data_IF_484146643519
#
_entry.id   IF_484146643519
#
_cell.length_a   1.000
_cell.length_b   1.000
_cell.length_c   1.000
_cell.angle_alpha   90.00
_cell.angle_beta   90.00
_cell.angle_gamma   90.00
#
_symmetry.space_group_name_H-M   'P 1'
#
loop_
_entity.id
_entity.type
_entity.pdbx_description
1 polymer ?
#
# COMPACT_ATOMS: atom_id res chain seq x y z
N UNK A 1 25.61 15.02 1.49
CA UNK A 1 24.42 16.19 1.91
C UNK A 1 24.18 15.41 3.29
N UNK A 2 24.44 16.27 4.41
CA UNK A 2 24.49 16.52 5.28
C UNK A 2 22.58 16.70 6.08
N UNK A 3 21.81 15.95 6.51
CA UNK A 3 20.44 16.14 6.71
C UNK A 3 20.71 16.21 7.96
N UNK A 4 20.24 17.65 8.63
CA UNK A 4 19.93 17.98 10.14
C UNK A 4 18.80 18.19 10.88
N UNK A 5 18.26 17.92 11.57
CA UNK A 5 16.92 18.38 12.53
C UNK A 5 17.27 18.09 14.06
N UNK A 6 16.23 18.31 14.33
CA UNK A 6 15.64 18.59 15.94
C UNK A 6 15.32 16.90 16.34
N UNK A 7 15.16 16.03 15.52
CA UNK A 7 14.87 14.93 15.98
C UNK A 7 14.95 13.80 15.00
N UNK A 8 15.62 12.83 15.05
CA UNK A 8 16.07 11.74 14.28
C UNK A 8 15.17 10.39 14.93
N UNK A 9 14.24 9.85 13.94
CA UNK A 9 13.34 8.93 14.60
C UNK A 9 13.81 7.76 13.42
N UNK A 10 14.54 7.00 14.08
CA UNK A 10 15.20 5.81 13.25
C UNK A 10 13.90 4.38 12.76
N UNK A 11 13.16 4.49 13.80
CA UNK A 11 12.00 3.59 14.01
C UNK A 11 12.87 2.37 14.56
N UNK A 12 13.59 1.74 14.31
CA UNK A 12 14.65 0.99 14.76
C UNK A 12 15.21 0.58 16.20
N UNK A 13 15.18 1.90 16.64
CA UNK A 13 15.76 2.84 17.61
C UNK A 13 15.13 3.32 18.25
N UNK A 14 15.30 4.23 19.94
CA UNK A 14 14.77 4.75 20.11
C UNK A 14 15.33 6.79 19.38
N UNK A 15 14.14 7.28 19.78
CA UNK A 15 14.60 8.80 18.71
C UNK A 15 16.05 9.90 19.34
N UNK A 16 16.68 10.04 18.50
CA UNK A 16 18.32 11.25 18.93
C UNK A 16 17.61 12.64 18.42
N UNK A 17 17.58 12.97 19.75
CA UNK A 17 17.77 15.05 19.65
C UNK A 17 18.96 15.62 18.88
N UNK A 18 18.56 16.35 18.19
CA UNK A 18 19.89 16.95 17.39
C UNK A 18 20.55 16.37 16.41
N UNK A 19 20.12 15.73 15.95
CA UNK A 19 20.56 14.32 14.85
C UNK A 19 20.87 14.85 13.40
N UNK A 20 22.03 14.61 13.26
CA UNK A 20 21.75 14.50 11.56
C UNK A 20 22.21 12.79 10.56
N UNK A 21 21.56 12.87 9.31
CA UNK A 21 21.96 11.54 8.46
C UNK A 21 23.35 12.29 7.62
N UNK A 22 24.12 11.73 7.20
CA UNK A 22 24.95 11.68 6.06
C UNK A 22 24.31 10.37 4.99
N UNK A 23 24.04 11.39 3.90
CA UNK A 23 23.44 10.46 2.22
C UNK A 23 24.44 11.01 1.58
N UNK A 24 24.91 10.01 0.90
CA UNK A 24 25.92 9.88 -0.17
C UNK A 24 25.46 8.11 -1.44
N UNK A 25 25.23 8.71 -2.11
CA UNK A 25 25.11 8.06 -3.37
C UNK A 25 23.79 6.73 -3.22
N UNK A 26 22.61 7.50 -2.70
CA UNK A 26 21.72 7.19 -2.35
C UNK A 26 21.29 6.34 -1.28
N UNK A 27 22.55 6.02 -0.24
CA UNK A 27 22.63 5.47 0.84
C UNK A 27 22.94 6.14 2.17
N UNK A 28 22.59 6.04 3.57
CA UNK A 28 22.42 6.69 4.50
C UNK A 28 23.94 6.09 4.64
N UNK A 29 25.16 7.57 5.01
CA UNK A 29 26.53 6.67 5.25
C UNK A 29 26.59 6.15 6.88
N UNK A 30 26.45 7.73 7.22
CA UNK A 30 26.21 7.96 8.61
C UNK A 30 25.27 8.44 9.18
N UNK A 31 25.39 7.90 10.84
CA UNK A 31 23.84 8.64 11.46
C UNK A 31 24.85 9.05 13.05
N UNK A 32 24.50 10.54 13.34
CA UNK A 32 25.21 11.02 14.67
C UNK A 32 24.82 12.29 14.95
N UNK A 33 25.24 12.78 16.09
CA UNK A 33 24.85 14.12 16.86
C UNK A 33 24.88 15.52 15.83
N UNK A 34 24.34 15.99 15.47
CA UNK A 34 24.10 17.33 14.41
C UNK A 34 25.99 17.90 14.42
N UNK A 35 26.64 17.90 16.17
CA UNK A 35 27.58 18.48 16.45
C UNK A 35 28.87 17.64 15.84
N UNK A 36 28.35 16.59 15.87
CA UNK A 36 29.98 15.18 15.76
C UNK A 36 29.47 15.28 14.09
N UNK A 37 28.64 15.28 13.55
CA UNK A 37 28.60 15.14 11.67
C UNK A 37 28.97 16.27 11.19
N UNK A 38 29.01 17.75 11.65
CA UNK A 38 29.23 18.59 11.18
C UNK A 38 30.89 18.72 11.74
N UNK A 39 31.22 18.37 12.40
CA UNK A 39 32.95 18.31 13.06
C UNK A 39 33.79 16.99 11.99
N UNK A 40 32.97 16.01 11.99
CA UNK A 40 33.73 14.59 10.61
C UNK A 40 33.25 15.02 9.29
N UNK A 41 32.49 16.00 8.92
CA UNK A 41 31.75 15.81 7.35
C UNK A 41 31.95 17.77 7.07
N UNK A 42 33.12 18.13 7.35
CA UNK A 42 32.99 19.87 7.30
C UNK A 42 32.92 20.34 5.57
N UNK A 43 33.17 19.35 5.11
CA UNK A 43 33.00 20.08 3.55
C UNK A 43 31.66 19.61 2.85
N UNK A 44 30.66 18.69 3.63
CA UNK A 44 29.56 18.20 3.17
C UNK A 44 28.77 19.56 3.15
N UNK A 45 27.52 19.72 2.07
CA UNK A 45 26.57 20.51 1.93
C UNK A 45 25.92 20.07 3.15
N UNK A 46 25.03 21.52 3.63
CA UNK A 46 24.19 20.69 5.05
C UNK A 46 23.03 21.21 4.72
N UNK A 47 21.87 20.13 4.85
CA UNK A 47 20.61 20.76 4.69
C UNK A 47 19.89 20.66 6.34
N UNK A 48 19.19 21.66 6.79
CA UNK A 48 19.02 21.74 8.37
C UNK A 48 17.14 22.25 8.38
N UNK A 49 16.96 21.47 9.09
CA UNK A 49 15.39 21.31 9.09
C UNK A 49 15.13 21.83 10.24
N UNK A 50 15.82 22.41 11.26
CA UNK A 50 15.08 22.84 12.35
C UNK A 50 14.50 21.89 13.54
N UNK A 51 13.21 22.56 13.64
CA UNK A 51 11.96 21.76 14.51
C UNK A 51 11.70 20.79 13.81
N UNK A 52 12.14 19.76 13.20
CA UNK A 52 11.66 18.95 12.38
C UNK A 52 12.19 17.20 12.86
N UNK A 53 11.37 16.22 12.33
CA UNK A 53 11.28 15.15 12.69
C UNK A 53 12.09 15.05 11.17
N UNK A 54 13.17 13.71 11.46
CA UNK A 54 13.77 12.77 10.35
C UNK A 54 13.19 11.19 10.48
N UNK A 55 12.35 10.93 9.26
CA UNK A 55 12.01 9.61 9.56
C UNK A 55 11.86 9.05 8.16
N UNK A 56 12.05 7.75 8.41
CA UNK A 56 12.09 6.47 6.87
C UNK A 56 10.63 7.05 6.67
N UNK A 57 11.13 6.95 4.88
CA UNK A 57 10.07 7.75 3.92
C UNK A 57 8.14 6.33 4.27
N UNK A 58 7.06 6.82 4.29
CA UNK A 58 6.09 5.78 4.60
C UNK A 58 6.02 4.49 3.80
N UNK A 59 5.35 3.38 3.83
CA UNK A 59 5.13 2.74 2.74
C UNK A 59 3.75 2.63 2.78
N UNK A 60 3.03 2.92 1.75
CA UNK A 60 1.71 2.41 1.54
C UNK A 60 1.41 0.88 0.89
N UNK A 61 0.82 -0.13 1.41
CA UNK A 61 1.00 -1.53 1.14
C UNK A 61 -0.30 -1.48 0.28
N UNK A 62 -1.19 -0.73 -0.13
CA UNK A 62 -2.34 -1.11 -1.01
C UNK A 62 -3.04 0.96 -1.52
N UNK A 63 -1.94 1.01 -2.19
CA UNK A 63 -2.51 2.50 -2.69
C UNK A 63 -3.40 2.75 -3.86
N UNK A 64 -3.76 1.98 -4.83
CA UNK A 64 -4.86 1.99 -5.99
C UNK A 64 -4.88 3.33 -6.67
N UNK A 65 -3.25 3.96 -6.68
CA UNK A 65 -3.32 4.98 -7.46
C UNK A 65 -4.06 5.55 -8.75
N UNK A 66 -4.44 4.45 -9.31
CA UNK A 66 -4.78 4.25 -10.84
C UNK A 66 -6.19 4.81 -10.55
N UNK A 67 -7.24 4.92 -8.99
CA UNK A 67 -8.80 4.91 -8.90
C UNK A 67 -8.31 6.56 -8.49
N UNK A 68 -7.45 7.82 -8.59
CA UNK A 68 -8.00 8.92 -8.37
C UNK A 68 -8.95 9.57 -8.82
N UNK A 69 -8.83 9.53 -10.20
CA UNK A 69 -10.22 9.85 -11.11
C UNK A 69 -11.12 9.81 -10.75
N UNK A 70 -11.67 8.60 -9.77
CA UNK A 70 -13.22 8.35 -9.19
C UNK A 70 -13.27 8.98 -7.93
N UNK A 71 -12.54 9.83 -7.31
CA UNK A 71 -12.37 10.04 -6.22
C UNK A 71 -13.68 11.32 -6.03
N UNK A 72 -14.57 10.69 -4.83
CA UNK A 72 -15.94 11.22 -4.97
C UNK A 72 -17.26 10.88 -5.83
N UNK A 73 -16.74 10.07 -6.57
CA UNK A 73 -17.87 9.79 -7.24
C UNK A 73 -18.68 8.78 -6.72
N UNK A 74 -18.36 7.71 -6.67
CA UNK A 74 -19.41 7.27 -5.34
C UNK A 74 -19.21 7.00 -4.08
N UNK A 75 -20.67 7.54 -3.83
CA UNK A 75 -20.09 7.84 -2.40
C UNK A 75 -21.04 7.15 -1.18
N UNK A 76 -21.33 6.76 -0.34
CA UNK A 76 -21.81 6.25 0.94
C UNK A 76 -23.03 5.17 -0.04
N UNK A 77 -22.30 4.52 -0.02
CA UNK A 77 -22.65 3.11 -0.21
C UNK A 77 -21.88 1.58 0.56
N UNK A 78 -22.51 0.88 0.89
CA UNK A 78 -21.98 -0.54 1.77
C UNK A 78 -20.94 -0.86 0.20
N UNK A 79 -20.27 -1.65 0.67
CA UNK A 79 -19.05 -2.23 0.27
C UNK A 79 -19.69 -3.00 -1.50
N UNK A 80 -20.81 -4.14 -1.31
CA UNK A 80 -20.98 -4.61 -2.43
C UNK A 80 -21.83 -3.82 -3.82
N UNK A 81 -22.37 -2.35 -2.89
CA UNK A 81 -23.25 -1.77 -3.83
C UNK A 81 -22.02 -0.92 -4.70
N UNK A 82 -20.86 -0.39 -3.78
CA UNK A 82 -19.56 0.53 -4.12
C UNK A 82 -18.95 -0.56 -4.80
N UNK A 83 -18.76 -1.97 -4.73
CA UNK A 83 -17.87 -2.09 -5.83
C UNK A 83 -18.38 -2.08 -7.27
N UNK A 84 -19.99 -2.57 -7.02
CA UNK A 84 -20.89 -3.06 -8.62
C UNK A 84 -20.12 -1.23 -9.27
N UNK A 85 -20.56 -0.33 -8.54
CA UNK A 85 -20.28 1.40 -8.97
C UNK A 85 -19.06 1.41 -9.40
N UNK A 86 -17.89 1.39 -8.67
CA UNK A 86 -16.91 1.45 -9.20
C UNK A 86 -16.37 0.66 -10.58
N UNK A 87 -16.64 -0.48 -10.31
CA UNK A 87 -16.13 -1.68 -11.39
C UNK A 87 -16.62 -0.97 -13.22
N UNK A 88 -17.85 -0.65 -12.98
CA UNK A 88 -18.66 0.16 -14.08
C UNK A 88 -17.75 1.60 -14.37
N UNK A 89 -17.67 2.24 -13.16
CA UNK A 89 -16.87 3.40 -13.97
C UNK A 89 -15.10 3.19 -14.55
N UNK A 90 -14.87 1.82 -13.98
CA UNK A 90 -13.63 1.87 -13.80
C UNK A 90 -13.50 0.89 -15.92
N UNK A 91 -14.79 0.33 -16.19
CA UNK A 91 -15.11 0.07 -17.61
C UNK A 91 -14.72 1.21 -18.60
N UNK A 92 -14.97 2.31 -18.18
CA UNK A 92 -15.30 3.99 -18.98
C UNK A 92 -13.86 4.49 -19.59
N UNK A 93 -12.94 4.55 -18.62
CA UNK A 93 -11.26 4.71 -18.92
C UNK A 93 -10.44 4.22 -19.68
N UNK A 94 -10.21 5.05 -20.23
CA UNK A 94 -8.51 4.16 -21.08
C UNK A 94 -7.50 4.18 -21.00
N UNK A 95 -6.70 3.39 -20.85
CA UNK A 95 -5.55 3.14 -20.51
C UNK A 95 -4.63 4.31 -20.22
N UNK A 96 -4.66 5.16 -20.91
CA UNK A 96 -3.65 6.38 -20.66
C UNK A 96 -4.12 7.44 -20.15
N UNK A 97 -5.88 7.40 -19.74
CA UNK A 97 -6.48 8.35 -18.57
C UNK A 97 -6.16 7.33 -16.97
N UNK A 98 -6.23 5.78 -17.15
CA UNK A 98 -5.76 5.14 -15.97
C UNK A 98 -3.97 5.39 -15.91
N UNK A 99 -3.30 5.68 -16.49
CA UNK A 99 -2.06 6.88 -16.59
C UNK A 99 -2.24 8.00 -15.94
N UNK A 100 -2.72 8.94 -16.56
CA UNK A 100 -3.10 10.23 -15.82
C UNK A 100 -3.52 9.95 -14.54
N UNK A 101 -4.43 9.33 -13.94
CA UNK A 101 -4.88 9.03 -12.57
C UNK A 101 -4.10 8.34 -12.32
N UNK A 102 -2.81 7.68 -12.24
CA UNK A 102 -2.35 6.54 -11.45
C UNK A 102 -0.99 8.03 -11.10
N UNK A 103 -0.47 8.53 -12.06
CA UNK A 103 0.47 9.70 -12.04
C UNK A 103 0.23 11.06 -10.45
N UNK A 104 -0.71 11.26 -11.38
CA UNK A 104 -1.53 12.05 -10.08
C UNK A 104 -1.88 11.84 -8.39
N UNK A 105 -1.84 10.38 -8.19
CA UNK A 105 -2.30 9.41 -7.13
C UNK A 105 -0.57 9.37 -6.56
N UNK A 106 0.82 9.15 -6.99
CA UNK A 106 1.67 9.12 -7.11
C UNK A 106 2.54 10.08 -6.25
N UNK A 107 2.11 11.50 -7.35
CA UNK A 107 2.46 12.94 -6.78
C UNK A 107 1.84 13.29 -5.26
N UNK A 108 0.78 12.63 -5.14
CA UNK A 108 0.10 12.87 -3.67
C UNK A 108 0.62 12.39 -2.52
N UNK A 109 0.82 10.32 -3.26
CA UNK A 109 1.97 10.14 -2.26
C UNK A 109 3.41 10.79 -2.21
N UNK A 110 3.98 11.15 -2.73
CA UNK A 110 5.19 12.31 -2.36
C UNK A 110 5.09 12.89 -2.00
N UNK A 111 4.03 13.94 -2.08
CA UNK A 111 3.98 15.13 -1.43
C UNK A 111 3.16 14.80 0.22
N UNK A 112 3.01 13.35 0.76
CA UNK A 112 2.43 12.91 1.49
C UNK A 112 3.83 11.93 2.72
N UNK A 113 4.69 11.96 2.06
CA UNK A 113 5.85 11.45 2.77
C UNK A 113 6.21 9.78 2.45
N UNK A 114 5.58 9.79 1.75
CA UNK A 114 5.40 7.98 1.17
C UNK A 114 6.17 8.05 0.06
N UNK A 115 7.74 6.98 0.21
CA UNK A 115 8.56 6.64 -0.85
C UNK A 115 8.44 5.40 -1.41
N UNK A 116 7.48 4.41 -0.99
CA UNK A 116 7.12 3.39 -1.06
C UNK A 116 5.77 2.88 -1.45
N UNK A 117 5.14 2.23 -2.52
CA UNK A 117 3.75 2.07 -2.59
C UNK A 117 3.91 0.47 -2.87
N UNK A 118 3.38 -0.28 -2.45
CA UNK A 118 2.27 -1.40 -2.90
C UNK A 118 1.25 -1.29 -3.12
N UNK A 119 0.61 -1.69 -5.00
CA UNK A 119 -0.38 -1.74 -6.15
C UNK A 119 -0.48 -2.57 -6.51
N UNK A 120 -2.20 -2.60 -6.76
CA UNK A 120 -2.61 -3.34 -7.84
C UNK A 120 -2.75 -2.89 -9.69
N UNK A 121 -2.50 -3.50 -10.76
CA UNK A 121 -2.88 -3.03 -11.93
C UNK A 121 -3.67 -3.97 -12.65
N UNK A 122 -4.46 -3.61 -13.52
CA UNK A 122 -4.29 -4.32 -14.65
C UNK A 122 -3.88 -3.64 -15.90
N UNK A 123 -3.46 -2.90 -16.31
CA UNK A 123 -3.27 -1.44 -17.27
C UNK A 123 -1.48 -1.64 -17.11
N UNK A 124 -0.82 -1.79 -16.23
CA UNK A 124 -0.07 -1.61 -16.29
C UNK A 124 0.68 0.19 -15.57
N UNK A 125 -0.53 0.71 -15.60
CA UNK A 125 -0.85 2.26 -15.38
C UNK A 125 0.04 2.70 -14.01
N UNK A 126 -0.49 1.98 -13.12
CA UNK A 126 0.58 2.14 -11.55
C UNK A 126 2.21 1.71 -11.59
N UNK A 127 2.44 0.71 -12.68
CA UNK A 127 3.92 0.88 -12.99
C UNK A 127 4.16 1.74 -13.32
N UNK A 128 3.95 2.98 -14.53
CA UNK A 128 4.50 3.21 -15.58
C UNK A 128 4.97 4.82 -14.80
N UNK A 129 3.74 4.87 -13.83
CA UNK A 129 3.37 6.42 -12.98
C UNK A 129 4.46 6.36 -12.01
N UNK A 130 4.92 4.92 -11.13
CA UNK A 130 5.25 5.12 -10.28
C UNK A 130 6.43 5.04 -10.74
N UNK A 131 7.27 4.31 -11.38
CA UNK A 131 8.58 4.55 -12.28
C UNK A 131 8.93 6.55 -12.60
N UNK A 132 7.77 6.82 -13.14
CA UNK A 132 7.91 8.46 -13.52
C UNK A 132 8.08 9.45 -12.71
N UNK A 133 7.39 9.17 -11.97
CA UNK A 133 7.45 9.79 -10.07
C UNK A 133 9.17 9.36 -9.41
N UNK A 134 9.41 8.65 -9.57
CA UNK A 134 11.02 8.46 -9.15
C UNK A 134 10.46 7.33 -7.59
N UNK A 135 8.96 6.85 -7.51
CA UNK A 135 9.20 5.98 -6.22
C UNK A 135 9.28 4.77 -6.38
N UNK A 136 9.58 4.08 -5.05
CA UNK A 136 9.91 2.84 -5.42
C UNK A 136 8.27 2.04 -5.20
N UNK A 137 8.42 0.81 -5.73
CA UNK A 137 7.02 0.42 -6.35
C UNK A 137 7.25 -1.35 -5.76
N UNK A 138 6.06 -1.79 -5.11
CA UNK A 138 5.84 -3.16 -5.41
C UNK A 138 4.38 -3.49 -6.10
N UNK A 139 4.65 -3.61 -7.82
CA UNK A 139 3.68 -3.84 -8.44
C UNK A 139 2.74 -4.63 -9.00
N UNK A 140 1.65 -4.92 -8.39
CA UNK A 140 1.26 -6.53 -8.75
C UNK A 140 -0.09 -6.45 -9.77
N UNK A 141 0.25 -7.08 -10.82
CA UNK A 141 -0.08 -7.84 -11.97
C UNK A 141 -1.58 -8.29 -11.69
N UNK A 142 -2.93 -7.48 -11.50
CA UNK A 142 -4.43 -8.56 -11.45
C UNK A 142 -4.56 -9.02 -12.61
N UNK A 143 -4.96 -10.82 -12.04
CA UNK A 143 -5.00 -11.68 -12.83
C UNK A 143 -6.81 -12.33 -12.27
N UNK A 144 -7.49 -12.65 -13.10
CA UNK A 144 -8.90 -13.01 -13.47
C UNK A 144 -9.03 -13.51 -13.97
N UNK A 145 -10.21 -14.87 -13.95
CA UNK A 145 -11.52 -15.38 -14.81
C UNK A 145 -11.81 -16.06 -14.15
N UNK A 146 -13.29 -16.17 -14.09
CA UNK A 146 -14.40 -16.41 -13.35
C UNK A 146 -15.12 -17.93 -14.48
N UNK A 147 -14.81 -17.77 -15.49
CA UNK A 147 -15.17 -19.02 -16.36
C UNK A 147 -13.61 -19.81 -16.60
N UNK A 148 -13.84 -21.42 -16.56
CA UNK A 148 -12.42 -22.29 -16.35
C UNK A 148 -11.69 -21.78 -17.39
N UNK A 149 -12.43 -21.98 -18.98
CA UNK A 149 -11.95 -21.81 -19.86
C UNK A 149 -11.22 -20.62 -20.53
N UNK A 150 -11.31 -19.59 -20.02
CA UNK A 150 -10.32 -17.96 -19.85
C UNK A 150 -9.05 -18.36 -18.89
N UNK A 151 -9.02 -19.24 -18.08
CA UNK A 151 -7.93 -19.40 -17.31
C UNK A 151 -6.37 -19.66 -17.89
N UNK A 152 -6.45 -20.29 -18.59
CA UNK A 152 -5.06 -20.44 -19.20
C UNK A 152 -5.26 -18.94 -19.99
N UNK A 153 -5.98 -18.42 -21.05
CA UNK A 153 -5.82 -17.11 -21.26
C UNK A 153 -5.11 -16.20 -20.26
N UNK A 154 -5.91 -15.86 -19.35
CA UNK A 154 -5.59 -14.98 -18.39
C UNK A 154 -4.41 -14.91 -17.83
N UNK A 155 -3.94 -15.94 -17.58
CA UNK A 155 -2.10 -16.50 -17.36
C UNK A 155 -1.36 -16.23 -18.20
N UNK A 156 -1.59 -16.60 -19.79
CA UNK A 156 -0.68 -16.57 -20.76
C UNK A 156 -0.42 -14.74 -20.55
N UNK A 157 -1.53 -14.15 -20.68
CA UNK A 157 -1.69 -12.56 -20.91
C UNK A 157 -1.01 -11.70 -19.54
N UNK A 158 -1.09 -12.04 -18.80
CA UNK A 158 -0.32 -11.82 -17.28
C UNK A 158 0.71 -12.17 -17.45
N UNK A 159 1.26 -12.88 -17.96
CA UNK A 159 2.88 -13.55 -18.11
C UNK A 159 3.44 -12.51 -19.56
N UNK A 160 2.49 -12.47 -20.17
CA UNK A 160 3.39 -11.39 -21.56
C UNK A 160 3.20 -9.80 -21.21
N UNK A 161 2.58 -10.02 -19.70
CA UNK A 161 2.28 -8.25 -19.57
C UNK A 161 3.58 -7.88 -18.75
N UNK A 162 3.48 -8.80 -17.90
CA UNK A 162 4.84 -9.31 -16.59
C UNK A 162 6.53 -8.73 -17.53
N UNK A 163 6.54 -9.69 -18.54
CA UNK A 163 7.39 -9.90 -19.12
C UNK A 163 7.95 -8.68 -20.09
N UNK A 164 6.77 -7.63 -20.70
CA UNK A 164 6.77 -6.53 -21.20
C UNK A 164 7.57 -5.61 -19.95
N UNK A 165 7.00 -5.32 -18.55
CA UNK A 165 7.31 -4.04 -17.80
C UNK A 165 8.08 -4.60 -17.04
N UNK A 166 8.74 -5.80 -17.26
CA UNK A 166 9.81 -6.20 -16.58
C UNK A 166 11.26 -5.61 -17.72
N UNK A 167 10.98 -5.24 -18.55
CA UNK A 167 12.18 -4.49 -19.38
C UNK A 167 12.07 -2.95 -19.71
N UNK A 168 10.75 -2.68 -18.86
CA UNK A 168 10.91 -1.20 -19.21
C UNK A 168 10.91 -0.45 -17.72
N UNK A 169 11.59 -1.24 -16.80
CA UNK A 169 11.85 -0.80 -15.21
C UNK A 169 13.05 -1.27 -14.61
N UNK A 170 12.97 -0.60 -13.74
CA UNK A 170 14.23 -1.13 -13.06
C UNK A 170 14.27 -2.13 -11.68
N UNK A 171 14.60 -3.07 -11.92
CA UNK A 171 14.23 -3.89 -10.95
C UNK A 171 14.44 -3.73 -9.45
N UNK A 172 15.14 -2.76 -8.96
CA UNK A 172 16.15 -1.73 -8.14
C UNK A 172 14.83 -1.26 -7.53
N UNK A 173 14.23 -0.48 -8.31
CA UNK A 173 12.97 0.46 -7.89
C UNK A 173 11.45 -0.04 -7.88
N UNK A 174 11.15 -1.00 -8.98
CA UNK A 174 10.12 -1.43 -9.34
C UNK A 174 9.67 -2.82 -9.14
N UNK A 175 9.77 -3.46 -7.73
CA UNK A 175 9.18 -5.27 -7.82
C UNK A 175 8.07 -5.41 -8.59
N UNK A 176 8.03 -6.25 -9.42
CA UNK A 176 6.76 -6.88 -10.09
C UNK A 176 6.05 -8.04 -9.81
N UNK A 177 4.56 -8.30 -8.77
CA UNK A 177 4.57 -9.17 -8.87
C UNK A 177 3.25 -9.74 -9.28
N UNK A 178 2.09 -10.40 -8.67
CA UNK A 178 0.91 -11.04 -9.05
C UNK A 178 0.08 -11.00 -7.75
N UNK A 179 -1.33 -10.23 -8.75
CA UNK A 179 -2.77 -10.58 -7.88
C UNK A 179 -3.78 -11.09 -8.33
N UNK A 180 -4.08 -12.27 -7.91
CA UNK A 180 -5.23 -12.97 -8.25
C UNK A 180 -6.50 -12.19 -8.03
N UNK A 181 -7.80 -12.19 -8.41
CA UNK A 181 -8.81 -11.22 -8.44
C UNK A 181 -9.77 -12.23 -7.05
N UNK A 182 -10.28 -11.67 -6.37
CA UNK A 182 -11.26 -12.29 -5.21
C UNK A 182 -12.36 -13.05 -5.67
N UNK A 183 -12.51 -14.10 -4.34
CA UNK A 183 -12.41 -15.08 -4.57
C UNK A 183 -14.37 -15.28 -5.55
N UNK A 184 -15.06 -14.19 -5.68
CA UNK A 184 -15.94 -13.89 -6.50
C UNK A 184 -15.98 -13.52 -7.46
N UNK A 185 -14.98 -13.37 -8.32
CA UNK A 185 -14.36 -12.66 -9.33
C UNK A 185 -13.25 -14.09 -9.93
N UNK A 186 -13.05 -14.53 -9.34
CA UNK A 186 -11.92 -15.78 -10.01
C UNK A 186 -12.37 -17.44 -9.63
N UNK A 187 -12.25 -18.34 -10.87
CA UNK A 187 -11.80 -19.54 -10.95
C UNK A 187 -10.99 -19.45 -9.98
N UNK A 188 -11.40 -20.75 -9.44
CA UNK A 188 -10.43 -21.32 -7.89
C UNK A 188 -9.08 -21.79 -8.41
N UNK A 189 -9.11 -22.45 -9.76
CA UNK A 189 -7.98 -23.49 -10.30
C UNK A 189 -6.70 -21.93 -10.28
N UNK A 190 -6.88 -20.41 -10.59
CA UNK A 190 -6.27 -19.43 -10.36
C UNK A 190 -5.48 -19.49 -9.61
N UNK A 191 -5.64 -19.51 -7.97
CA UNK A 191 -4.86 -19.88 -6.81
C UNK A 191 -3.76 -20.37 -6.98
N UNK A 192 -3.73 -21.67 -7.52
CA UNK A 192 -3.05 -22.70 -7.92
C UNK A 192 -1.89 -22.19 -8.57
N UNK A 193 -2.54 -22.09 -9.82
CA UNK A 193 -1.69 -21.56 -11.47
C UNK A 193 -0.93 -20.16 -10.79
N UNK A 194 -1.47 -19.70 -10.23
CA UNK A 194 -0.26 -18.18 -9.68
C UNK A 194 0.22 -18.31 -8.63
N UNK A 195 0.37 -19.88 -7.71
CA UNK A 195 1.19 -20.08 -6.47
C UNK A 195 2.05 -20.59 -7.27
N UNK A 196 1.80 -21.66 -8.48
CA UNK A 196 2.83 -22.54 -9.10
C UNK A 196 4.42 -21.46 -10.27
N UNK A 197 3.25 -20.36 -10.99
CA UNK A 197 3.76 -19.48 -11.70
C UNK A 197 4.43 -18.57 -10.45
N UNK A 198 4.43 -17.81 -9.51
CA UNK A 198 5.64 -17.27 -8.59
C UNK A 198 6.29 -18.06 -7.93
N UNK A 199 6.34 -18.94 -7.76
CA UNK A 199 7.77 -20.14 -7.49
C UNK A 199 8.42 -20.42 -8.64
N UNK A 200 8.10 -20.70 -9.90
CA UNK A 200 8.93 -20.80 -11.30
C UNK A 200 9.36 -19.28 -11.38
N UNK A 201 9.12 -18.26 -10.49
CA UNK A 201 9.85 -16.88 -11.49
C UNK A 201 10.26 -16.60 -10.02
N UNK A 202 11.09 -16.83 -9.11
CA UNK A 202 11.84 -16.84 -8.18
C UNK A 202 10.81 -16.19 -7.12
N UNK A 203 10.28 -16.32 -6.83
CA UNK A 203 9.42 -16.88 -5.83
C UNK A 203 8.30 -15.08 -5.77
N UNK A 204 8.00 -14.85 -6.80
CA UNK A 204 7.41 -13.45 -7.00
C UNK A 204 6.32 -13.16 -5.92
N UNK A 205 6.61 -11.83 -5.53
CA UNK A 205 5.68 -11.36 -4.86
C UNK A 205 4.05 -11.76 -5.33
N UNK A 206 2.81 -11.98 -4.37
CA UNK A 206 1.54 -11.96 -4.46
C UNK A 206 0.67 -11.66 -3.59
N UNK A 207 -0.33 -10.96 -3.92
CA UNK A 207 -1.09 -9.89 -3.57
C UNK A 207 -2.71 -10.43 -3.43
N UNK A 208 -4.00 -10.61 -2.65
CA UNK A 208 -5.10 -11.21 -2.79
C UNK A 208 -5.86 -10.42 -2.09
N UNK A 209 -6.82 -9.62 -2.14
CA UNK A 209 -8.02 -9.56 -1.82
C UNK A 209 -8.50 -10.59 -0.91
N UNK A 210 -8.79 -10.57 0.25
CA UNK A 210 -8.95 -11.89 1.33
C UNK A 210 -10.02 -11.68 2.43
N UNK A 211 -10.75 -11.98 2.81
CA UNK A 211 -11.37 -12.11 3.97
C UNK A 211 -12.40 -11.07 3.96
N UNK A 212 -12.20 -10.24 3.06
CA UNK A 212 -12.94 -8.57 3.43
C UNK A 212 -14.21 -8.08 3.94
N UNK A 213 -15.04 -8.88 3.72
CA UNK A 213 -16.39 -8.59 4.44
C UNK A 213 -17.28 -10.23 4.74
N UNK A 214 -18.35 -9.68 5.61
CA UNK A 214 -19.53 -10.90 6.02
C UNK A 214 -19.82 -11.47 4.79
N UNK A 215 -20.31 -10.45 3.56
CA UNK A 215 -20.68 -10.64 2.28
C UNK A 215 -20.00 -12.18 1.36
N UNK A 216 -18.40 -11.97 1.76
CA UNK A 216 -17.50 -12.74 1.33
C UNK A 216 -17.68 -13.89 1.98
N UNK A 217 -17.73 -13.83 3.38
CA UNK A 217 -17.72 -14.93 4.21
C UNK A 217 -18.75 -16.03 3.68
N UNK A 218 -20.24 -15.39 3.54
CA UNK A 218 -21.36 -15.87 3.45
C UNK A 218 -21.63 -16.53 1.85
N UNK A 219 -20.78 -16.05 0.95
CA UNK A 219 -20.49 -16.30 -0.51
C UNK A 219 -19.73 -17.59 -0.54
N UNK A 220 -18.54 -17.76 0.78
CA UNK A 220 -17.87 -18.87 0.61
C UNK A 220 -18.31 -19.81 1.08
N UNK A 221 -18.57 -19.58 2.06
CA UNK A 221 -19.05 -21.18 3.00
C UNK A 221 -20.57 -21.64 2.91
N UNK A 222 -21.64 -20.37 2.44
CA UNK A 222 -22.70 -20.84 2.51
C UNK A 222 -23.51 -21.10 0.83
N UNK A 223 -22.20 -20.75 0.04
CA UNK A 223 -22.97 -20.79 -1.21
C UNK A 223 -24.01 -19.65 -1.77
N UNK A 224 -24.28 -18.58 -0.45
CA UNK A 224 -24.98 -17.41 -0.95
C UNK A 224 -24.47 -16.11 -1.76
N UNK A 225 -24.67 -15.75 -3.30
CA UNK A 225 -24.74 -14.87 -3.73
C UNK A 225 -23.87 -13.36 -2.79
N UNK A 226 -24.92 -13.26 -1.59
CA UNK A 226 -25.31 -11.78 -1.25
C UNK A 226 -24.86 -11.06 -1.83
N UNK A 227 -25.17 -10.88 -3.31
CA UNK A 227 -25.25 -9.87 -3.70
C UNK A 227 -23.77 -9.30 -5.28
N UNK A 228 -22.39 -10.40 -4.46
CA UNK A 228 -21.28 -10.35 -4.91
C UNK A 228 -21.10 -10.84 -6.61
N UNK A 229 -22.47 -12.04 -6.93
CA UNK A 229 -22.16 -12.26 -8.17
C UNK A 229 -22.49 -10.57 -9.16
N UNK A 230 -23.20 -9.89 -8.68
CA UNK A 230 -23.91 -9.02 -9.35
C UNK A 230 -22.32 -8.07 -9.83
N UNK A 231 -21.37 -7.63 -8.90
CA UNK A 231 -20.10 -7.29 -9.33
C UNK A 231 -19.61 -7.37 -10.40
N UNK A 232 -19.72 -8.84 -11.26
CA UNK A 232 -19.36 -9.65 -12.59
C UNK A 232 -20.20 -9.42 -13.48
N UNK A 233 -20.19 -9.22 -14.85
CA UNK A 233 -20.84 -9.01 -15.64
C UNK A 233 -20.23 -11.03 -16.29
N UNK A 234 -21.40 -11.61 -16.14
CA UNK A 234 -21.75 -13.15 -16.20
C UNK A 234 -21.65 -13.22 -17.92
N UNK A 235 -22.18 -12.70 -18.58
CA UNK A 235 -23.01 -12.89 -19.54
C UNK A 235 -22.00 -13.70 -20.73
N UNK A 236 -22.48 -14.76 -21.87
CA UNK A 236 -21.36 -15.24 -22.51
C UNK A 236 -20.60 -16.40 -21.44
N UNK A 237 -20.40 -16.67 -20.26
CA UNK A 237 -19.51 -17.10 -19.45
C UNK A 237 -20.06 -18.71 -19.46
N UNK A 238 -19.79 -20.08 -19.33
CA UNK A 238 -20.26 -21.11 -19.76
C UNK A 238 -19.47 -22.14 -18.74
N UNK A 239 -18.68 -22.12 -18.64
CA UNK A 239 -17.74 -23.37 -17.17
C UNK A 239 -17.70 -22.36 -15.88
N UNK A 240 -18.58 -21.43 -15.12
CA UNK A 240 -18.40 -20.80 -14.04
C UNK A 240 -18.93 -21.62 -13.13
N UNK A 241 -17.76 -21.53 -12.07
CA UNK A 241 -17.93 -22.69 -10.34
C UNK A 241 -19.30 -21.93 -10.08
N UNK A 242 -20.20 -23.65 -9.95
CA UNK A 242 -21.68 -23.49 -9.07
C UNK A 242 -21.84 -22.78 -7.83
N UNK A 243 -20.50 -21.68 -6.93
CA UNK A 243 -20.72 -21.32 -6.23
C UNK A 243 -21.51 -22.22 -4.91
N UNK A 244 -21.01 -23.46 -4.48
CA UNK A 244 -21.84 -24.38 -3.89
C UNK A 244 -21.21 -24.17 -2.06
N UNK A 245 -22.10 -24.27 -1.36
CA UNK A 245 -21.32 -24.74 0.08
C UNK A 245 -20.51 -25.17 0.68
N UNK A 246 -19.28 -24.29 0.76
CA UNK A 246 -18.47 -24.87 1.07
C UNK A 246 -17.77 -25.42 2.88
N UNK A 247 -18.92 -24.89 3.50
CA UNK A 247 -18.62 -24.69 5.10
C UNK A 247 -17.29 -24.30 5.57
N UNK A 248 -16.11 -23.77 4.34
CA UNK A 248 -15.18 -23.24 4.97
C UNK A 248 -15.27 -21.80 5.01
N UNK A 249 -13.96 -20.99 5.28
CA UNK A 249 -13.89 -19.89 5.66
C UNK A 249 -13.15 -19.17 4.06
N UNK A 250 -13.07 -17.82 3.60
CA UNK A 250 -12.36 -17.24 2.64
C UNK A 250 -10.71 -18.02 2.79
N UNK A 251 -10.25 -17.89 3.90
CA UNK A 251 -8.45 -18.08 4.01
C UNK A 251 -9.08 -19.39 3.86
N UNK A 252 -9.29 -20.09 4.57
CA UNK A 252 -9.36 -21.84 4.39
C UNK A 252 -9.83 -22.16 2.82
N UNK A 253 -10.25 -21.55 2.29
CA UNK A 253 -10.90 -22.06 0.83
C UNK A 253 -9.88 -21.72 -0.14
N UNK A 254 -8.87 -20.27 -0.04
CA UNK A 254 -7.64 -19.84 -0.45
C UNK A 254 -6.85 -21.44 -0.40
N UNK A 255 -6.39 -21.60 0.76
CA UNK A 255 -5.43 -21.93 1.44
C UNK A 255 -5.71 -23.13 0.50
N UNK A 256 -6.80 -24.20 0.37
CA UNK A 256 -7.30 -25.82 0.14
C UNK A 256 -6.97 -25.59 -1.29
N UNK A 257 -7.13 -24.56 -2.06
CA UNK A 257 -6.76 -24.24 -3.53
C UNK A 257 -5.15 -24.21 -4.09
N UNK A 258 -4.01 -24.00 -2.76
CA UNK A 258 -2.87 -24.28 -2.56
C UNK A 258 -2.32 -22.42 -2.92
N UNK A 259 -3.01 -21.72 -3.17
CA UNK A 259 -2.19 -19.79 -3.10
C UNK A 259 -1.00 -20.06 -2.13
N UNK A 260 -1.29 -20.61 -0.65
CA UNK A 260 -0.67 -20.30 0.32
C UNK A 260 0.59 -20.73 0.15
N UNK A 261 0.91 -21.94 -0.73
CA UNK A 261 2.40 -22.98 -0.94
C UNK A 261 3.27 -21.57 -1.95
N UNK A 262 2.91 -20.59 -2.21
CA UNK A 262 3.90 -19.17 -2.88
C UNK A 262 4.09 -18.82 -1.61
N UNK A 263 5.60 -18.39 -1.42
CA UNK A 263 6.47 -18.05 -0.45
C UNK A 263 6.09 -16.41 -0.14
N UNK A 264 6.31 -15.22 -1.08
CA UNK A 264 5.62 -14.30 -0.82
C UNK A 264 4.14 -13.76 -0.97
N UNK A 265 3.45 -14.17 0.15
CA UNK A 265 1.86 -13.70 -0.03
C UNK A 265 1.83 -12.20 0.90
N UNK A 266 0.93 -11.76 0.66
CA UNK A 266 0.44 -10.73 0.97
C UNK A 266 -0.94 -10.44 0.97
N UNK A 267 -1.84 -10.67 1.82
CA UNK A 267 -3.22 -10.78 2.16
C UNK A 267 -3.81 -9.44 2.30
N UNK A 268 -4.58 -8.71 1.45
CA UNK A 268 -5.03 -7.10 1.90
C UNK A 268 -6.39 -7.54 2.30
N UNK A 269 -6.51 -6.50 3.29
CA UNK A 269 -7.68 -6.20 4.07
C UNK A 269 -7.75 -7.36 5.61
N UNK A 270 -8.35 -8.69 5.12
CA UNK A 270 -8.25 -9.61 6.54
C UNK A 270 -9.30 -9.16 7.89
N UNK A 271 -10.09 -8.70 7.20
CA UNK A 271 -11.57 -8.27 8.25
C UNK A 271 -11.85 -9.12 8.50
N UNK A 272 -12.53 -9.97 8.43
CA UNK A 272 -13.34 -11.24 8.76
C UNK A 272 -12.91 -12.44 8.71
N UNK A 273 -11.97 -12.62 9.51
CA UNK A 273 -11.00 -13.74 9.92
C UNK A 273 -11.30 -14.52 11.39
N UNK A 274 -10.91 -16.03 11.31
CA UNK A 274 -11.44 -16.48 12.67
C UNK A 274 -9.57 -17.04 13.58
N UNK A 275 -9.24 -17.16 14.34
CA UNK A 275 -8.57 -18.00 14.90
C UNK A 275 -7.49 -18.91 14.30
N UNK A 276 -8.61 -19.94 14.11
CA UNK A 276 -7.80 -20.81 12.84
C UNK A 276 -7.23 -20.29 11.37
N UNK A 277 -8.15 -19.14 10.80
CA UNK A 277 -7.56 -18.42 9.62
C UNK A 277 -5.96 -17.72 10.12
N UNK A 278 -5.93 -17.33 11.34
CA UNK A 278 -4.79 -16.70 11.97
C UNK A 278 -3.60 -17.65 12.08
N UNK A 279 -4.16 -18.46 12.82
CA UNK A 279 -2.94 -19.74 12.99
C UNK A 279 -2.72 -20.12 11.59
N UNK A 280 -3.52 -20.38 10.49
CA UNK A 280 -3.02 -21.04 8.73
C UNK A 280 -1.81 -19.77 8.66
N UNK A 281 -2.36 -18.51 8.15
CA UNK A 281 -1.47 -17.70 8.22
C UNK A 281 -0.48 -17.50 8.50
N UNK A 282 -0.12 -17.71 9.86
CA UNK A 282 1.37 -17.53 10.10
C UNK A 282 1.78 -18.72 9.98
N UNK A 283 1.48 -19.86 9.82
CA UNK A 283 2.02 -21.36 9.40
C UNK A 283 2.64 -21.16 7.86
N UNK A 284 2.19 -20.63 6.87
CA UNK A 284 2.48 -20.54 5.83
C UNK A 284 3.00 -18.66 5.38
N UNK A 285 3.58 -18.51 6.68
CA UNK A 285 3.98 -16.53 6.81
C UNK A 285 3.59 -16.07 5.70
N UNK A 286 2.01 -15.94 5.46
CA UNK A 286 1.18 -14.98 4.82
C UNK A 286 1.65 -13.60 6.09
N UNK A 287 1.50 -12.57 5.03
CA UNK A 287 1.68 -11.10 5.61
C UNK A 287 0.33 -10.30 5.60
N UNK A 288 -0.36 -9.44 6.10
CA UNK A 288 -0.93 -8.65 6.07
C UNK A 288 -1.07 -7.12 5.89
N UNK A 289 -2.07 -6.80 4.65
CA UNK A 289 -1.76 -5.08 4.60
C UNK A 289 -3.57 -4.67 4.88
N UNK A 290 -3.73 -4.14 6.18
CA UNK A 290 -5.00 -3.61 6.13
C UNK A 290 -5.30 -2.03 6.38
N UNK A 291 -6.06 -1.78 5.75
CA UNK A 291 -7.14 -0.49 5.12
C UNK A 291 -7.84 -0.36 5.92
N UNK A 292 -7.22 0.78 7.00
CA UNK A 292 -8.34 0.98 8.26
C UNK A 292 -9.78 1.87 7.83
N UNK A 293 -9.40 2.59 7.34
CA UNK A 293 -10.29 3.60 6.42
C UNK A 293 -11.49 3.47 5.29
N UNK A 294 -10.67 2.61 4.59
CA UNK A 294 -11.36 2.01 3.38
C UNK A 294 -12.73 0.70 4.14
N UNK A 295 -12.22 0.09 4.90
CA UNK A 295 -12.61 -0.92 5.49
C UNK A 295 -14.08 -0.40 6.54
N UNK A 296 -13.96 0.67 7.11
CA UNK A 296 -14.52 1.61 8.02
C UNK A 296 -15.60 2.45 7.05
N UNK A 297 -15.44 2.59 6.09
CA UNK A 297 -16.01 3.66 5.27
C UNK A 297 -16.93 2.56 4.41
N UNK A 298 -16.42 1.66 4.04
CA UNK A 298 -17.45 0.73 3.28
C UNK A 298 -18.08 -0.31 3.94
N UNK A 299 -18.21 0.13 5.22
CA UNK A 299 -19.10 -1.03 6.56
C UNK A 299 -18.65 -2.49 6.51
N UNK A 300 -17.50 -2.59 5.81
CA UNK A 300 -16.65 -3.92 5.95
C UNK A 300 -16.13 -4.55 7.08
N UNK A 301 -15.96 -4.24 8.26
CA UNK A 301 -15.73 -4.02 9.29
C UNK A 301 -14.48 -3.67 9.71
N UNK A 302 -13.79 -4.31 10.99
CA UNK A 302 -12.38 -3.46 11.54
C UNK A 302 -11.63 -5.45 11.32
N UNK A 303 -10.12 -4.95 11.20
CA UNK A 303 -9.38 -6.24 10.88
C UNK A 303 -8.93 -6.40 12.67
N UNK A 304 -8.23 -7.73 13.06
CA UNK A 304 -8.27 -7.99 14.07
C UNK A 304 -6.53 -8.02 14.22
N UNK A 305 -6.04 -6.50 14.34
CA UNK A 305 -4.70 -6.12 14.41
C UNK A 305 -3.85 -6.37 15.25
N UNK A 306 -4.88 -6.24 16.72
CA UNK A 306 -3.91 -6.87 18.06
C UNK A 306 -3.43 -8.61 17.92
N UNK A 307 -4.77 -9.31 17.25
CA UNK A 307 -4.61 -10.40 16.93
C UNK A 307 -3.44 -10.96 16.05
N UNK A 308 -3.19 -10.38 15.41
CA UNK A 308 -2.55 -10.58 14.08
C UNK A 308 -1.04 -10.21 14.61
N UNK A 309 -0.95 -9.03 15.36
CA UNK A 309 0.68 -8.92 15.93
C UNK A 309 0.92 -9.74 17.36
N UNK A 310 0.08 -10.02 17.85
CA UNK A 310 0.06 -11.35 19.19
C UNK A 310 0.61 -12.68 18.31
N UNK A 311 0.25 -12.86 17.19
CA UNK A 311 0.74 -14.30 16.81
C UNK A 311 1.92 -14.10 16.00
N UNK A 312 2.33 -13.11 16.13
CA UNK A 312 3.29 -13.13 15.06
C UNK A 312 3.57 -12.83 13.78
N UNK A 313 2.45 -12.25 13.06
CA UNK A 313 2.61 -11.86 11.65
C UNK A 313 2.92 -10.75 11.28
N UNK A 314 3.07 -10.45 9.84
CA UNK A 314 4.09 -9.09 9.32
C UNK A 314 2.79 -8.74 9.17
N UNK A 315 2.59 -7.31 9.48
CA UNK A 315 1.39 -6.66 9.81
C UNK A 315 1.84 -4.91 9.26
N UNK A 316 1.29 -4.54 8.36
CA UNK A 316 1.37 -2.92 7.65
C UNK A 316 -0.14 -2.28 7.19
N UNK A 317 -0.12 -1.29 7.28
CA UNK A 317 -0.50 -0.47 6.44
C UNK A 317 -1.09 0.27 4.82
N UNK A 318 -2.21 -0.03 4.72
CA UNK A 318 -2.36 0.92 3.11
C UNK A 318 -3.37 1.86 3.12
N UNK A 319 -3.66 3.04 2.67
CA UNK A 319 -4.30 4.05 2.42
C UNK A 319 -6.18 3.49 1.36
N UNK A 320 -5.58 2.29 0.59
CA UNK A 320 -6.78 1.69 0.23
C UNK A 320 -7.36 2.30 -0.90
N UNK A 321 -8.39 3.09 -1.82
CA UNK A 321 -8.49 3.80 -2.79
C UNK A 321 -9.13 4.68 -2.85
N UNK A 322 -8.44 6.10 -3.44
CA UNK A 322 -8.71 7.25 -3.44
C UNK A 322 -10.59 7.68 -3.93
N UNK A 323 -11.21 6.46 -4.36
CA UNK A 323 -12.26 6.50 -4.65
C UNK A 323 -13.15 6.01 -3.62
N UNK A 324 -12.65 5.24 -2.21
CA UNK A 324 -13.69 5.20 -1.18
C UNK A 324 -13.37 6.22 -0.37
N UNK A 325 -12.14 6.63 0.23
CA UNK A 325 -11.62 7.24 0.94
C UNK A 325 -10.99 8.69 0.63
N UNK A 326 -10.94 9.34 -0.54
CA UNK A 326 -11.27 10.35 -0.66
C UNK A 326 -9.56 11.29 -0.47
N UNK A 327 -8.45 10.19 -0.22
CA UNK A 327 -7.57 10.67 0.11
C UNK A 327 -6.47 9.61 -0.05
N UNK A 328 -5.50 9.84 -0.35
CA UNK A 328 -4.09 8.84 0.55
C UNK A 328 -3.10 9.57 1.12
N UNK A 329 -3.34 9.17 2.75
CA UNK A 329 -3.11 9.95 3.59
C UNK A 329 -2.52 8.78 5.07
N UNK A 330 -1.16 8.42 5.21
CA UNK A 330 -0.46 7.45 6.38
C UNK A 330 -0.77 7.76 7.20
N UNK A 331 -0.72 8.85 7.59
CA UNK A 331 -1.29 10.26 9.13
C UNK A 331 -2.18 9.53 9.42
N UNK A 332 -3.28 9.70 8.92
CA UNK A 332 -4.74 9.45 8.90
C UNK A 332 -4.94 7.88 9.51
N UNK A 333 -4.45 7.31 8.48
CA UNK A 333 -4.61 6.04 8.72
C UNK A 333 -3.96 5.22 9.56
N UNK A 334 -2.75 5.50 10.29
CA UNK A 334 -2.01 5.54 11.40
C UNK A 334 -2.84 5.67 12.72
N UNK A 335 -3.77 7.20 12.69
CA UNK A 335 -4.46 7.75 13.54
C UNK A 335 -5.17 6.93 13.79
N UNK A 336 -6.38 6.67 12.57
CA UNK A 336 -7.66 6.17 12.48
C UNK A 336 -7.55 4.66 13.47
N UNK A 337 -6.18 3.61 13.01
CA UNK A 337 -6.42 2.44 13.13
C UNK A 337 -5.80 2.30 14.81
N UNK A 338 -4.78 3.20 15.22
CA UNK A 338 -4.71 3.55 16.74
C UNK A 338 -6.17 3.49 17.50
N UNK A 339 -7.20 4.94 17.06
CA UNK A 339 -8.43 4.58 17.78
C UNK A 339 -9.16 3.96 17.66
N UNK A 340 -9.54 3.31 16.62
CA UNK A 340 -10.10 1.90 16.22
C UNK A 340 -10.22 0.81 17.19
N UNK A 341 -8.75 0.46 17.61
CA UNK A 341 -8.27 -0.68 18.05
C UNK A 341 -8.18 -0.68 19.59
N UNK A 342 -7.66 0.86 19.95
CA UNK A 342 -8.34 1.23 20.95
C UNK A 342 -9.64 1.30 21.80
N UNK A 343 -10.38 1.71 20.92
CA UNK A 343 -11.89 1.80 21.26
C UNK A 343 -12.53 -0.13 20.94
N UNK A 344 -11.84 -1.00 20.97
CA UNK A 344 -12.44 -2.18 20.25
C UNK A 344 -11.59 -3.57 21.43
N UNK A 345 -10.47 -2.91 21.64
CA UNK A 345 -9.76 -3.88 22.32
C UNK A 345 -9.29 -3.87 23.36
N UNK A 346 -9.18 -4.13 24.11
CA UNK A 346 -8.41 -4.12 26.04
C UNK A 346 -7.08 -4.04 25.60
N UNK A 347 -6.56 -4.37 24.35
CA UNK A 347 -4.91 -4.19 24.75
C UNK A 347 -4.89 -2.51 23.65
N UNK A 348 -3.70 -2.03 24.63
CA UNK A 348 -3.31 -0.88 23.85
C UNK A 348 -2.57 -0.56 23.18
N UNK A 349 -2.72 -0.71 21.72
CA UNK A 349 -1.68 -0.46 20.55
C UNK A 349 -1.08 0.99 21.09
N UNK A 350 0.91 0.90 20.87
CA UNK A 350 1.02 2.51 21.12
C UNK A 350 1.86 3.02 19.63
N UNK A 351 2.15 4.15 19.75
CA UNK A 351 2.14 5.00 19.12
C UNK A 351 3.32 4.37 18.15
N UNK A 352 4.71 3.89 18.49
CA UNK A 352 5.38 3.09 17.98
C UNK A 352 5.47 1.99 16.95
N UNK A 353 3.95 1.38 17.84
CA UNK A 353 3.93 0.39 16.88
C UNK A 353 3.71 0.46 15.34
N UNK A 354 2.21 1.28 15.48
CA UNK A 354 1.78 2.14 14.47
C UNK A 354 2.82 2.74 13.44
N UNK A 355 3.70 3.42 13.77
CA UNK A 355 4.68 3.94 13.40
C UNK A 355 5.84 2.77 12.08
N UNK A 356 5.65 2.27 13.13
CA UNK A 356 6.05 0.57 12.74
C UNK A 356 5.49 0.41 11.27
N UNK A 357 3.96 0.11 11.63
CA UNK A 357 3.59 -0.60 10.78
C UNK A 357 3.32 0.60 9.12
N UNK A 358 3.85 1.76 9.30
CA UNK A 358 3.79 2.31 8.25
C UNK A 358 5.23 2.61 7.75
N UNK A 359 6.06 2.28 8.20
CA UNK A 359 7.88 2.27 7.79
C UNK A 359 8.00 0.64 7.80
N UNK A 360 8.67 0.05 8.99
CA UNK A 360 9.84 -1.13 9.07
C UNK A 360 8.82 -2.48 8.71
N UNK A 361 7.97 -2.36 9.45
CA UNK A 361 6.30 -3.58 9.10
C UNK A 361 5.85 -3.60 7.92
N UNK A 362 5.81 -2.41 7.46
CA UNK A 362 5.56 -2.55 5.99
C UNK A 362 6.71 -2.88 5.55
N UNK A 363 7.79 -2.29 5.59
CA UNK A 363 8.66 -3.27 4.89
C UNK A 363 9.03 -4.49 4.53
N UNK A 364 8.73 -5.41 5.95
CA UNK A 364 8.95 -6.79 6.40
C UNK A 364 7.27 -7.57 5.24
N UNK A 365 6.28 -6.67 5.51
CA UNK A 365 5.54 -7.37 4.72
C UNK A 365 6.14 -7.29 2.79
N UNK A 366 6.59 -6.39 3.00
CA UNK A 366 7.31 -6.80 1.08
C UNK A 366 8.46 -7.43 0.87
N UNK A 367 8.97 -7.63 1.96
CA UNK A 367 9.95 -8.43 2.43
C UNK A 367 11.44 -7.49 1.96
N UNK A 368 11.55 -6.23 1.67
CA UNK A 368 12.42 -5.25 1.01
C UNK A 368 13.10 -4.65 2.54
N UNK A 369 12.79 -4.76 3.71
CA UNK A 369 13.44 -4.11 5.33
C UNK A 369 14.93 -4.51 5.56
N UNK A 370 15.24 -5.20 4.22
CA UNK A 370 17.34 -4.86 4.46
C UNK A 370 17.48 -3.94 3.72
N UNK A 371 16.76 -3.21 2.54
CA UNK A 371 16.73 -1.87 1.74
C UNK A 371 16.30 -0.44 2.48
N UNK A 372 15.12 -0.48 3.09
CA UNK A 372 13.78 0.64 3.66
C UNK A 372 13.83 0.38 4.94
N UNK A 373 12.70 1.38 5.72
CA UNK A 373 11.65 0.83 6.20
C UNK A 373 12.14 1.50 7.82
N UNK A 374 13.55 1.58 7.94
CA UNK A 374 14.51 2.55 8.97
C UNK A 374 15.37 3.12 8.74
N UNK A 375 16.03 4.41 9.42
CA UNK A 375 17.19 4.79 9.23
C UNK A 375 18.37 4.51 9.54
N UNK A 376 18.78 3.58 8.75
CA UNK A 376 20.04 2.82 9.42
C UNK A 376 21.07 2.85 8.80
N UNK A 377 22.57 2.99 8.98
CA UNK A 377 24.01 3.13 8.17
C UNK A 377 23.29 1.84 6.91
N UNK A 378 23.86 2.18 5.34
CA UNK A 378 23.92 1.04 4.53
C UNK A 378 22.63 0.87 3.90
N UNK A 379 21.13 1.34 4.59
CA UNK A 379 20.18 1.44 4.25
C UNK A 379 19.84 2.89 3.08
N UNK A 380 18.82 2.28 1.97
CA UNK A 380 18.56 3.18 0.90
C UNK A 380 17.88 4.71 1.91
N UNK A 381 18.66 5.68 1.32
CA UNK A 381 17.78 7.13 1.75
C UNK A 381 16.73 7.65 1.09
N UNK A 382 16.07 6.68 1.47
CA UNK A 382 14.55 6.82 1.47
C UNK A 382 13.59 7.58 2.68
N UNK A 383 13.83 9.19 2.66
CA UNK A 383 13.98 9.69 4.01
C UNK A 383 12.27 10.74 4.25
N UNK A 384 11.62 11.04 5.45
CA UNK A 384 10.95 12.39 4.82
C UNK A 384 11.62 13.28 6.23
N UNK A 385 11.07 14.25 5.81
CA UNK A 385 11.14 15.56 7.14
C UNK A 385 9.60 16.09 6.74
N UNK A 386 9.30 16.44 8.67
CA UNK A 386 8.35 16.53 8.98
C UNK A 386 8.21 17.57 9.86
N UNK A 387 7.67 18.90 9.60
CA UNK A 387 7.70 20.09 10.43
C UNK A 387 6.80 19.72 11.53
N UNK A 388 7.71 20.43 12.96
CA UNK A 388 6.98 20.07 14.24
C UNK A 388 6.91 21.38 15.03
N UNK A 389 7.10 22.50 13.92
CA UNK A 389 7.36 24.24 14.86
C UNK A 389 5.67 24.34 14.60
N UNK A 390 4.92 23.64 14.44
CA UNK A 390 3.44 24.39 13.95
C UNK A 390 2.88 24.39 15.65
N UNK A 391 1.99 25.10 15.76
CA UNK A 391 0.88 25.73 16.78
C UNK A 391 0.26 24.25 17.29
N UNK A 392 -0.09 23.59 16.34
CA UNK A 392 -0.99 22.39 16.75
C UNK A 392 0.22 21.27 17.35
N UNK A 393 1.19 21.02 16.60
CA UNK A 393 2.37 19.80 17.40
C UNK A 393 2.90 20.79 18.86
N UNK A 394 2.86 22.35 19.36
CA UNK A 394 4.01 23.03 20.16
C UNK A 394 3.06 22.58 21.45
N UNK A 395 3.65 21.92 22.58
CA UNK A 395 5.00 21.77 23.04
C UNK A 395 5.05 20.14 22.39
N UNK A 396 5.78 19.73 21.85
CA UNK A 396 6.38 18.81 21.64
C UNK A 396 7.78 18.04 21.98
N UNK A 397 7.56 17.05 23.01
CA UNK A 397 8.40 16.57 23.34
C UNK A 397 8.83 14.73 23.57
N UNK A 398 7.94 14.50 22.74
CA UNK A 398 7.84 12.82 22.03
C UNK A 398 7.52 13.25 20.65
N UNK A 399 8.84 12.98 19.86
CA UNK A 399 8.35 12.77 18.18
C UNK A 399 7.73 12.54 18.15
N UNK A 400 7.51 10.70 18.35
CA UNK A 400 6.74 9.85 17.81
C UNK A 400 4.95 9.98 18.07
N UNK A 401 5.04 10.69 19.50
CA UNK A 401 3.75 10.87 19.75
C UNK A 401 3.08 12.00 18.96
N UNK A 402 4.28 13.22 18.34
CA UNK A 402 3.64 13.97 17.53
C UNK A 402 3.37 13.71 16.12
N UNK A 403 4.11 12.84 15.47
CA UNK A 403 3.86 12.28 14.36
C UNK A 403 2.82 11.55 14.31
N UNK A 404 2.04 10.72 14.88
CA UNK A 404 0.66 9.96 15.08
C UNK A 404 -0.64 11.35 15.66
N UNK A 405 -0.30 11.65 16.76
CA UNK A 405 -1.21 12.55 17.43
C UNK A 405 -1.82 13.99 16.83
N UNK A 406 -0.63 14.92 15.96
CA UNK A 406 -0.46 16.14 15.66
C UNK A 406 -0.53 16.13 14.29
N UNK A 407 0.53 15.52 13.28
CA UNK A 407 0.92 15.76 12.08
C UNK A 407 0.01 15.54 11.01
N UNK A 408 0.47 16.00 10.13
CA UNK A 408 -0.66 15.84 8.88
C UNK A 408 0.42 15.68 7.90
N UNK A 409 -0.11 15.45 6.53
CA UNK A 409 0.44 15.53 5.31
C UNK A 409 0.88 17.07 4.86
N UNK A 410 0.30 18.01 5.58
CA UNK A 410 0.64 19.70 5.00
C UNK A 410 1.82 19.85 6.26
N UNK A 411 2.64 18.89 6.98
CA UNK A 411 3.61 19.03 7.62
C UNK A 411 4.76 18.22 7.17
N UNK A 412 4.64 17.41 6.16
CA UNK A 412 5.63 16.99 5.17
C UNK A 412 6.26 18.39 4.27
N UNK A 413 7.87 18.28 4.77
CA UNK A 413 8.50 19.70 4.14
C UNK A 413 9.55 19.14 3.02
N UNK A 414 9.84 17.71 2.96
CA UNK A 414 11.00 17.19 1.96
C UNK A 414 10.58 15.56 2.12
N UNK A 415 10.55 14.75 0.71
CA UNK A 415 10.12 13.39 0.53
C UNK A 415 11.79 13.49 -0.14
N UNK A 416 12.47 12.35 0.30
CA UNK A 416 13.45 11.61 -0.53
C UNK A 416 13.68 10.31 -0.53
N UNK A 417 13.80 9.34 -2.38
CA UNK A 417 13.73 8.57 -2.62
C UNK A 417 15.36 8.48 -3.11
N UNK A 418 15.51 7.10 -2.86
CA UNK A 418 16.93 6.85 -2.88
C UNK A 418 18.02 8.12 -2.86
N UNK A 419 17.90 8.98 -1.96
CA UNK A 419 18.97 10.07 -1.86
C UNK A 419 18.22 11.05 -2.77
N UNK A 420 17.41 11.01 -3.56
CA UNK A 420 16.81 12.33 -4.54
C UNK A 420 15.91 12.67 -3.96
N UNK A 421 15.88 14.58 -3.46
CA UNK A 421 14.54 14.60 -3.34
C UNK A 421 13.90 14.92 -4.12
N UNK A 422 12.31 14.76 -4.11
CA UNK A 422 11.37 14.69 -5.23
C UNK A 422 10.48 15.75 -4.84
N UNK A 423 10.22 15.68 -3.59
CA UNK A 423 9.20 16.84 -3.15
C UNK A 423 9.81 17.50 -1.68
N UNK A 424 9.93 19.13 -1.73
CA UNK A 424 10.48 19.61 -1.04
C UNK A 424 9.25 20.95 -0.97
N UNK A 425 8.82 21.63 0.32
CA UNK A 425 8.38 22.95 0.22
C UNK A 425 6.94 23.17 -0.23
N UNK A 426 6.35 22.42 -0.63
CA UNK A 426 5.42 22.26 -1.64
C UNK A 426 5.40 21.96 -3.07
N UNK A 427 6.77 21.67 -3.48
CA UNK A 427 7.55 21.74 -4.68
C UNK A 427 7.20 20.26 -5.33
N UNK A 428 6.95 19.63 -6.30
CA UNK A 428 7.29 18.32 -7.12
C UNK A 428 8.64 18.58 -7.48
N UNK A 429 9.50 17.64 -7.45
CA UNK A 429 10.93 18.07 -8.71
C UNK A 429 10.60 16.88 -9.46
N UNK A 430 9.81 16.12 -9.71
CA UNK A 430 9.30 15.29 -11.20
C UNK A 430 8.44 15.48 -11.69
N UNK A 431 8.71 15.07 -13.26
CA UNK A 431 7.83 15.67 -14.39
C UNK A 431 7.67 16.96 -14.61
N UNK A 432 7.10 17.27 -15.65
CA UNK A 432 7.10 18.91 -16.43
C UNK A 432 5.36 18.99 -15.90
N UNK A 433 4.51 17.88 -16.24
CA UNK A 433 3.17 17.41 -16.59
C UNK A 433 2.67 17.73 -15.23
N UNK A 434 2.28 17.62 -14.13
CA UNK A 434 1.17 18.22 -12.74
C UNK A 434 0.19 18.55 -13.36
N UNK A 435 0.30 20.02 -13.68
CA UNK A 435 -0.87 20.95 -14.09
C UNK A 435 -1.72 20.41 -15.36
N UNK A 436 -1.04 19.75 -16.67
CA UNK A 436 -1.19 19.20 -17.81
C UNK A 436 -2.59 17.69 -17.50
N UNK A 437 -1.70 17.11 -16.15
CA UNK A 437 -2.23 16.44 -16.04
C UNK A 437 -3.86 16.24 -14.92
N UNK A 438 -3.61 17.49 -14.21
CA UNK A 438 -4.79 18.09 -13.28
C UNK A 438 -6.04 18.00 -14.38
N UNK A 439 -5.73 18.93 -15.46
CA UNK A 439 -7.03 19.48 -16.45
C UNK A 439 -6.99 18.47 -17.48
N UNK A 440 -6.40 17.71 -17.92
CA UNK A 440 -6.85 16.14 -18.01
C UNK A 440 -7.90 14.91 -17.36
N UNK A 441 -7.43 15.46 -16.46
CA UNK A 441 -8.11 14.56 -15.25
C UNK A 441 -9.66 15.09 -15.22
N UNK A 442 -9.69 16.24 -15.17
CA UNK A 442 -10.60 16.88 -14.50
C UNK A 442 -11.94 17.17 -16.11
N UNK A 443 -11.10 16.89 -17.13
CA UNK A 443 -12.66 16.62 -18.31
C UNK A 443 -12.55 15.13 -18.32
N UNK A 444 -11.67 13.91 -18.15
CA UNK A 444 -12.12 12.94 -18.04
C UNK A 444 -13.58 12.67 -16.49
N UNK A 445 -13.11 13.36 -15.70
CA UNK A 445 -14.45 13.10 -14.59
C UNK A 445 -15.47 13.95 -15.12
N UNK A 446 -15.48 14.69 -15.82
CA UNK A 446 -16.46 15.69 -16.63
C UNK A 446 -17.28 14.99 -17.39
N UNK A 447 -16.62 13.65 -18.07
CA UNK A 447 -17.54 12.64 -18.78
C UNK A 447 -18.01 11.52 -18.15
N UNK A 448 -17.22 11.44 -16.79
CA UNK A 448 -17.77 10.18 -16.34
C UNK A 448 -18.96 10.45 -15.13
N UNK A 449 -19.15 11.75 -15.19
CA UNK A 449 -20.69 12.52 -14.59
C UNK A 449 -21.53 12.36 -15.33
N UNK A 450 -21.63 12.27 -16.33
CA UNK A 450 -22.77 12.55 -17.73
C UNK A 450 -22.92 10.93 -17.96
#
# INVERSE_FOLDING_TARGET
MLLCAKYIVPVSSEPMENGALLVRDGVIADIGTTEMMRLRYPDEEVKDFGMAALTPGFIDLHARVEDGVFRGLVRDLPFVEWRKNINDLRSRIADSEAYDSAYLGCLEELSAGVTTIADTTSTGAAVFATRDCGLRGVIYREVGAIDKRLVNYAMKKMDSDLEKWSQMVDPDQIILGVAPDPVYECHPEMYRNVAQYAAEHNDLPVSLKLAESKEEVRFVRDGATAGLDSTVDHRGFVEVPPWLPTAVTPVNYVLNWGLFEAKNVMMLYGVCVTEDDIRHMRDYDVAVAVCPSLSAQLGMGVAPVSEYLRSGLRVGLGTGAPASVNYLDMFSEMRFELMIQRALSREFLNSQTLLEMATLRAAQVLRIDDKVGSLEVGKLADIVAIDLSGSHQTPTTDPVSALLGSASNSDVIMTMVNGKILYEEGRLHVGEGATKVIAHILEVRGRLRS
#
